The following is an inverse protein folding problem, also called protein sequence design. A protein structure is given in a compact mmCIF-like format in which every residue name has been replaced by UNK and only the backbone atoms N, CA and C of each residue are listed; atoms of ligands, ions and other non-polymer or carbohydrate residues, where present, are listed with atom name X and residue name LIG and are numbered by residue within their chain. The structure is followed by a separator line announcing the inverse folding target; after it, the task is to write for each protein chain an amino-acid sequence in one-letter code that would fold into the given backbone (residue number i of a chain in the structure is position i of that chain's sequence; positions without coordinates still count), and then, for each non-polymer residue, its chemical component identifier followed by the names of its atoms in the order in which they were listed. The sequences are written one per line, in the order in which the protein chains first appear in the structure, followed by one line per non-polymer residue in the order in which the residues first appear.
data_IF_063456068236
#
_entry.id   IF_063456068236
#
_cell.length_a   1.000
_cell.length_b   1.000
_cell.length_c   1.000
_cell.angle_alpha   90.00
_cell.angle_beta   90.00
_cell.angle_gamma   90.00
#
_symmetry.space_group_name_H-M   'P 1'
#
loop_
_entity.id
_entity.type
_entity.pdbx_description
1 polymer ?
#
# COMPACT_ATOMS: atom_id res chain seq x y z
N UNK A 1 -20.69 22.76 -34.50
CA UNK A 1 -20.74 23.00 -32.95
C UNK A 1 -19.67 22.29 -32.27
N UNK A 2 -18.24 22.83 -32.50
CA UNK A 2 -17.24 22.53 -31.82
C UNK A 2 -18.02 22.74 -29.94
N UNK A 3 -18.36 22.04 -29.37
CA UNK A 3 -18.73 21.81 -27.70
C UNK A 3 -17.81 21.64 -26.99
N UNK A 4 -17.30 22.74 -26.44
CA UNK A 4 -16.10 22.62 -25.43
C UNK A 4 -17.17 21.55 -24.52
N UNK A 5 -16.26 20.64 -23.96
CA UNK A 5 -16.66 19.12 -23.23
C UNK A 5 -15.65 19.90 -21.81
N UNK A 6 -16.65 20.34 -21.26
CA UNK A 6 -16.37 21.38 -19.68
C UNK A 6 -17.10 20.21 -18.75
N UNK A 7 -16.30 19.41 -18.40
CA UNK A 7 -16.58 18.39 -17.12
C UNK A 7 -16.07 16.83 -17.35
N UNK A 8 -15.30 16.62 -18.54
CA UNK A 8 -14.62 15.19 -18.54
C UNK A 8 -13.07 16.11 -18.65
N UNK A 9 -12.05 15.72 -18.03
CA UNK A 9 -10.77 15.92 -17.91
C UNK A 9 -10.63 16.47 -16.74
N UNK A 10 -10.44 16.60 -15.56
CA UNK A 10 -9.67 16.91 -14.76
C UNK A 10 -8.71 15.74 -14.38
N UNK A 11 -7.50 16.63 -14.53
CA UNK A 11 -5.85 15.77 -14.53
C UNK A 11 -6.35 14.86 -13.17
N UNK A 12 -6.29 13.17 -13.43
CA UNK A 12 -6.32 12.79 -12.12
C UNK A 12 -4.92 13.02 -11.35
N UNK A 13 -4.29 14.11 -11.44
CA UNK A 13 -3.36 14.14 -10.46
C UNK A 13 -3.83 14.75 -8.82
N UNK A 14 -2.62 15.10 -7.80
CA UNK A 14 -1.70 13.49 -7.77
C UNK A 14 -1.71 12.39 -8.13
N UNK A 15 -1.15 11.85 -8.96
CA UNK A 15 -1.25 10.15 -9.27
C UNK A 15 0.20 9.95 -8.81
N UNK A 16 0.27 8.26 -8.03
CA UNK A 16 1.53 7.82 -7.75
C UNK A 16 1.60 6.68 -7.94
N UNK A 17 2.94 5.79 -8.08
CA UNK A 17 2.70 4.44 -7.82
C UNK A 17 3.79 4.32 -7.44
N UNK A 18 4.41 3.38 -5.83
CA UNK A 18 5.15 2.83 -5.38
C UNK A 18 5.73 1.29 -5.52
N UNK A 19 6.49 1.25 -5.27
CA UNK A 19 6.51 -0.25 -4.59
C UNK A 19 8.11 -0.41 -3.89
N UNK A 20 8.02 -1.60 -3.12
CA UNK A 20 9.52 -2.10 -2.84
C UNK A 20 10.39 -2.94 -4.35
N UNK A 21 11.38 -2.63 -3.99
CA UNK A 21 12.54 -2.52 -5.55
C UNK A 21 12.44 -4.10 -5.60
N UNK A 22 12.80 -4.41 -6.82
CA UNK A 22 12.93 -5.81 -7.21
C UNK A 22 13.78 -7.22 -6.66
N UNK A 23 13.06 -7.94 -6.36
CA UNK A 23 14.54 -8.73 -5.41
C UNK A 23 14.51 -8.24 -4.37
N UNK A 24 13.82 -7.26 -3.67
CA UNK A 24 14.27 -6.96 -2.37
C UNK A 24 13.59 -7.15 -1.18
N UNK A 25 13.88 -7.55 -0.56
CA UNK A 25 12.92 -8.49 1.11
C UNK A 25 13.47 -7.41 2.22
N UNK A 26 12.21 -6.74 3.06
CA UNK A 26 11.96 -6.51 4.50
C UNK A 26 11.64 -7.54 5.29
N UNK A 27 12.26 -7.55 6.58
CA UNK A 27 12.29 -8.84 7.53
C UNK A 27 11.26 -8.04 8.08
N UNK A 28 10.33 -8.69 8.62
CA UNK A 28 8.80 -8.28 9.43
C UNK A 28 9.45 -8.89 10.83
N UNK A 29 8.90 -8.13 11.67
CA UNK A 29 8.66 -8.56 13.24
C UNK A 29 7.41 -9.43 13.68
N UNK A 30 7.73 -10.63 13.83
CA UNK A 30 6.35 -11.83 14.17
C UNK A 30 5.34 -10.99 14.91
N UNK A 31 4.28 -11.41 14.65
CA UNK A 31 3.08 -10.63 15.16
C UNK A 31 2.71 -9.09 15.67
N UNK A 32 3.74 -8.13 15.13
CA UNK A 32 3.85 -6.77 14.83
C UNK A 32 3.55 -6.02 13.75
N UNK A 33 2.60 -4.86 13.92
CA UNK A 33 2.43 -3.98 12.41
C UNK A 33 3.64 -3.55 12.08
N UNK A 34 4.33 -4.00 11.08
CA UNK A 34 5.60 -3.46 10.41
C UNK A 34 5.49 -2.13 8.96
N UNK A 35 5.57 -1.20 9.33
CA UNK A 35 5.54 -0.44 7.68
C UNK A 35 6.10 -1.03 7.03
N UNK A 36 5.59 -1.08 5.77
CA UNK A 36 6.28 -1.69 4.60
C UNK A 36 7.17 -0.47 3.59
N UNK A 37 8.56 -0.58 3.03
CA UNK A 37 9.22 -0.17 2.98
C UNK A 37 9.01 0.04 1.50
N UNK A 38 8.49 0.69 0.77
CA UNK A 38 7.98 1.28 -0.83
C UNK A 38 8.91 2.29 -1.52
N UNK A 39 10.35 1.68 -1.65
CA UNK A 39 11.72 2.44 -1.87
C UNK A 39 12.06 2.92 -3.28
N UNK A 40 10.89 2.65 -3.94
CA UNK A 40 10.87 2.46 -5.60
C UNK A 40 9.99 3.17 -5.77
N UNK A 41 9.63 4.26 -6.67
CA UNK A 41 8.89 4.91 -7.50
C UNK A 41 8.76 4.60 -8.89
N UNK A 42 7.56 4.52 -9.23
CA UNK A 42 7.39 4.45 -10.58
C UNK A 42 7.06 5.33 -11.16
N UNK A 43 6.24 6.29 -10.83
CA UNK A 43 5.77 7.52 -11.29
C UNK A 43 5.28 7.90 -10.16
N UNK A 44 5.47 9.48 -9.75
CA UNK A 44 4.66 10.15 -9.06
C UNK A 44 4.56 12.23 -9.95
N UNK A 45 3.57 12.26 -10.20
CA UNK A 45 2.96 13.21 -11.17
C UNK A 45 3.14 14.80 -10.34
N UNK A 46 3.01 14.71 -8.82
CA UNK A 46 3.76 15.81 -7.69
C UNK A 46 4.41 15.68 -6.61
N UNK A 47 4.98 14.91 -6.71
CA UNK A 47 6.33 14.98 -5.72
C UNK A 47 5.73 14.04 -4.59
N UNK A 48 4.87 13.33 -3.99
CA UNK A 48 3.72 13.58 -3.17
C UNK A 48 4.07 11.88 -2.08
N UNK A 49 4.84 11.06 -3.15
CA UNK A 49 4.89 9.76 -2.30
C UNK A 49 7.06 10.07 -2.19
N UNK A 50 7.28 9.90 -0.05
CA UNK A 50 8.33 9.92 0.18
C UNK A 50 8.77 8.64 0.44
N UNK A 51 9.98 8.48 -0.47
CA UNK A 51 10.51 6.89 -0.28
C UNK A 51 11.77 6.97 0.77
N UNK A 52 11.71 7.85 1.63
CA UNK A 52 12.74 7.78 2.72
C UNK A 52 11.73 7.75 3.36
N UNK A 53 10.62 7.98 3.80
CA UNK A 53 9.56 7.76 4.77
C UNK A 53 8.75 6.35 4.08
N UNK A 54 8.21 6.12 3.07
CA UNK A 54 7.18 4.93 2.61
C UNK A 54 6.27 5.59 2.93
N UNK A 55 5.75 7.09 2.25
CA UNK A 55 4.62 6.97 2.78
C UNK A 55 3.66 8.35 1.48
N UNK A 56 2.76 8.34 1.17
CA UNK A 56 1.96 9.24 0.40
C UNK A 56 1.74 10.52 1.10
N UNK A 57 1.42 11.68 0.96
CA UNK A 57 1.53 12.74 1.46
C UNK A 57 0.51 13.40 0.30
N UNK A 58 -1.01 13.88 1.04
CA UNK A 58 -1.58 14.57 -0.15
C UNK A 58 -1.09 16.47 0.19
N UNK A 59 -1.01 16.74 -1.37
CA UNK A 59 -0.66 17.90 -1.88
C UNK A 59 -1.36 18.96 -1.45
N UNK A 60 -0.80 20.25 -0.88
CA UNK A 60 -1.58 21.36 -0.51
C UNK A 60 -2.81 21.97 -1.54
N UNK A 61 -3.59 21.94 -1.71
CA UNK A 61 -4.73 22.48 -2.61
C UNK A 61 -4.87 21.21 -3.21
N UNK A 62 -4.54 20.49 -2.88
CA UNK A 62 -5.36 18.31 -3.63
C UNK A 62 -6.39 17.77 -2.64
N UNK A 63 -6.90 18.57 -1.67
CA UNK A 63 -7.92 17.93 -1.32
C UNK A 63 -9.16 17.71 -2.08
N UNK A 64 -9.84 16.45 -1.65
CA UNK A 64 -10.38 15.35 -2.64
C UNK A 64 -10.63 14.02 -1.96
N UNK A 65 -11.48 13.09 -3.15
CA UNK A 65 -11.71 11.82 -3.08
C UNK A 65 -10.63 11.29 -3.78
N UNK A 66 -10.23 10.19 -3.27
CA UNK A 66 -8.72 9.46 -3.60
C UNK A 66 -8.97 7.95 -3.64
N UNK A 67 -8.78 7.29 -5.31
CA UNK A 67 -8.74 5.75 -5.39
C UNK A 67 -7.37 5.79 -4.86
N UNK A 68 -7.02 4.93 -3.63
CA UNK A 68 -5.84 4.16 -3.39
C UNK A 68 -6.05 2.93 -3.28
N UNK A 69 -4.89 2.05 -4.00
CA UNK A 69 -4.72 0.92 -3.66
C UNK A 69 -3.21 0.00 -2.91
N UNK A 70 -3.02 -1.01 -2.57
CA UNK A 70 -2.26 -1.22 -1.69
C UNK A 70 -2.44 -3.43 -1.97
N UNK A 71 -0.56 -3.44 -2.04
CA UNK A 71 -0.73 -5.27 -2.19
C UNK A 71 1.38 -5.51 -1.16
N UNK A 72 0.76 -6.29 -0.49
CA UNK A 72 1.93 -6.42 -0.19
C UNK A 72 1.94 -8.24 0.08
N UNK A 73 3.32 -8.23 -0.76
CA UNK A 73 3.69 -10.00 -1.09
C UNK A 73 4.57 -10.42 0.30
N UNK A 74 3.89 -11.37 1.04
CA UNK A 74 4.45 -11.92 2.08
C UNK A 74 4.94 -13.44 2.16
N UNK A 75 6.24 -13.62 3.01
CA UNK A 75 6.51 -15.25 3.21
C UNK A 75 7.05 -14.82 4.38
N UNK A 76 6.36 -16.27 4.47
CA UNK A 76 6.89 -17.05 5.99
C UNK A 76 8.20 -17.50 6.24
N UNK A 77 8.74 -17.49 7.54
CA UNK A 77 10.30 -17.53 7.59
C UNK A 77 10.29 -18.78 7.35
N UNK A 78 9.63 -19.98 7.36
CA UNK A 78 9.87 -21.36 6.84
C UNK A 78 9.34 -21.62 5.82
N UNK A 79 9.17 -22.73 5.26
CA UNK A 79 8.44 -23.56 3.96
C UNK A 79 7.46 -23.89 4.73
N UNK A 80 6.06 -23.32 4.41
CA UNK A 80 4.49 -23.85 4.75
C UNK A 80 4.30 -23.57 6.11
N UNK A 81 4.64 -22.61 6.89
CA UNK A 81 4.53 -22.35 8.33
C UNK A 81 3.78 -20.44 8.52
N UNK A 82 3.30 -20.35 7.31
CA UNK A 82 2.56 -18.86 7.12
C UNK A 82 1.71 -19.12 7.98
N UNK A 83 1.28 -18.90 9.24
CA UNK A 83 -0.22 -19.10 10.19
C UNK A 83 -1.57 -18.12 9.83
N UNK A 84 -1.12 -17.12 10.06
CA UNK A 84 -1.77 -15.84 9.88
C UNK A 84 -1.34 -14.19 8.94
N UNK A 85 -1.74 -13.70 8.31
CA UNK A 85 -1.11 -12.43 7.68
C UNK A 85 -2.45 -11.76 7.55
N UNK A 86 -2.04 -10.08 7.86
CA UNK A 86 -2.57 -8.91 7.10
C UNK A 86 -2.09 -7.65 6.73
N UNK A 87 -2.59 -7.04 5.88
CA UNK A 87 -2.51 -5.96 5.24
C UNK A 87 -3.15 -4.74 5.85
N UNK A 88 -2.55 -3.82 6.27
CA UNK A 88 -3.60 -2.42 6.73
C UNK A 88 -2.98 -1.06 6.01
N UNK A 89 -4.15 -0.31 5.64
CA UNK A 89 -3.81 1.55 5.34
C UNK A 89 -3.79 1.88 6.58
N UNK A 90 -2.74 2.71 6.75
CA UNK A 90 -2.48 3.76 8.17
C UNK A 90 -2.89 4.95 7.24
N UNK A 91 -3.78 5.93 7.96
CA UNK A 91 -3.97 6.92 7.78
C UNK A 91 -3.86 7.63 8.91
N UNK A 92 -2.28 8.95 8.84
CA UNK A 92 -1.95 10.11 10.04
C UNK A 92 -1.89 9.29 11.09
N UNK A 93 -0.51 8.28 10.73
CA UNK A 93 -0.15 6.69 11.31
C UNK A 93 -1.29 5.94 12.42
N UNK A 94 -2.37 6.09 12.54
CA UNK A 94 -3.68 5.36 12.89
C UNK A 94 -3.67 4.19 11.80
N UNK A 95 -4.19 3.48 12.12
CA UNK A 95 -5.06 2.09 10.96
C UNK A 95 -6.50 2.67 10.58
N UNK A 96 -6.27 2.71 9.25
CA UNK A 96 -7.39 3.35 9.00
C UNK A 96 -8.48 2.13 8.34
N UNK A 97 -7.54 0.92 7.60
CA UNK A 97 -8.40 0.00 7.31
C UNK A 97 -7.63 -0.94 6.81
N UNK A 98 -8.33 -2.36 7.17
CA UNK A 98 -7.46 -3.47 6.72
C UNK A 98 -7.90 -4.13 5.83
N UNK A 99 -7.16 -4.38 4.54
CA UNK A 99 -7.32 -4.92 3.22
C UNK A 99 -8.03 -6.44 3.60
N UNK A 100 -6.80 -7.40 3.92
CA UNK A 100 -6.65 -8.41 4.09
C UNK A 100 -6.84 -8.92 5.32
N UNK A 101 -7.14 -10.26 5.92
CA UNK A 101 -6.99 -10.69 7.34
C UNK A 101 -7.30 -12.64 6.69
N UNK A 102 -6.14 -13.16 6.72
CA UNK A 102 -6.19 -14.68 6.40
C UNK A 102 -5.62 -15.21 7.34
N UNK A 103 -6.87 -16.03 8.43
CA UNK A 103 -6.28 -16.79 9.27
C UNK A 103 -6.10 -18.51 8.48
N UNK A 104 -4.91 -19.34 8.41
CA UNK A 104 -4.61 -20.45 8.25
C UNK A 104 -4.54 -21.42 8.88
N UNK A 105 -5.60 -22.56 9.49
CA UNK A 105 -5.78 -23.02 10.63
C UNK A 105 -4.84 -24.58 9.65
N UNK A 106 -4.97 -24.56 8.54
CA UNK A 106 -4.36 -25.92 8.09
C UNK A 106 -3.54 -25.96 7.01
N UNK A 107 -2.86 -26.63 6.27
CA UNK A 107 -2.39 -25.85 4.52
C UNK A 107 -1.69 -24.87 4.69
N UNK A 108 -0.97 -24.72 5.69
CA UNK A 108 -0.14 -23.33 5.84
C UNK A 108 0.53 -22.85 4.48
N UNK A 109 0.19 -21.68 3.80
CA UNK A 109 1.38 -21.40 2.52
C UNK A 109 2.43 -21.23 3.50
N UNK A 110 3.56 -20.79 1.84
CA UNK A 110 4.87 -20.25 2.17
C UNK A 110 4.72 -18.91 1.94
N UNK A 111 3.80 -18.50 0.81
CA UNK A 111 4.12 -16.97 0.19
C UNK A 111 2.20 -17.32 -0.13
N UNK A 112 2.05 -15.84 0.18
CA UNK A 112 0.40 -14.86 -0.29
C UNK A 112 0.74 -13.34 -0.58
N UNK A 113 0.05 -12.89 -1.42
CA UNK A 113 -0.33 -11.53 -1.79
C UNK A 113 -1.39 -11.05 -1.06
N UNK A 114 -1.45 -9.93 -0.41
CA UNK A 114 -2.67 -9.60 0.26
C UNK A 114 -2.74 -8.01 -0.09
N UNK A 115 -3.81 -7.56 -0.27
CA UNK A 115 -4.38 -6.16 -0.22
C UNK A 115 -5.83 -5.81 -0.66
N UNK A 116 -5.52 -4.41 -1.15
CA UNK A 116 -7.10 -3.73 -1.53
C UNK A 116 -7.01 -2.74 -2.34
N UNK A 117 -7.98 -2.26 -2.34
CA UNK A 117 -8.10 -0.75 -3.02
C UNK A 117 -9.48 -0.16 -2.31
N UNK A 118 -9.49 0.80 -2.18
CA UNK A 118 -10.33 1.83 -1.59
C UNK A 118 -10.54 3.25 -2.19
N UNK A 119 -11.82 4.05 -2.27
CA UNK A 119 -12.01 5.48 -2.33
C UNK A 119 -12.39 6.15 -0.86
N UNK A 120 -11.32 6.98 -0.84
CA UNK A 120 -11.73 7.61 0.94
C UNK A 120 -11.13 9.45 0.29
N UNK A 121 -12.04 9.95 1.53
CA UNK A 121 -12.01 11.26 1.39
C UNK A 121 -10.17 11.75 2.10
N UNK A 122 -9.86 12.97 1.29
CA UNK A 122 -8.46 13.17 1.77
C UNK A 122 -8.63 14.78 2.11
N UNK A 123 -8.57 14.97 3.13
CA UNK A 123 -7.43 16.92 3.36
C UNK A 123 -6.14 16.74 2.71
N UNK A 124 -5.50 18.00 2.63
CA UNK A 124 -3.98 18.37 2.67
C UNK A 124 -3.50 17.80 3.59
N UNK A 125 -2.37 17.35 3.29
CA UNK A 125 -1.64 17.37 4.82
C UNK A 125 -1.85 15.58 5.23
N UNK A 126 -3.06 15.13 5.01
CA UNK A 126 -3.38 13.90 5.18
C UNK A 126 -2.21 12.89 4.35
N UNK A 127 -1.62 11.78 5.02
CA UNK A 127 -0.96 11.12 4.59
C UNK A 127 -1.24 9.49 4.87
N UNK A 128 -0.61 8.51 3.99
CA UNK A 128 -0.96 6.75 3.47
C UNK A 128 0.34 6.49 3.70
N UNK A 129 0.21 5.44 4.87
CA UNK A 129 1.23 4.17 4.81
C UNK A 129 0.86 2.78 4.65
N UNK A 130 1.75 1.92 4.18
CA UNK A 130 0.60 0.50 4.27
C UNK A 130 2.00 -0.43 5.02
N UNK A 131 1.25 -1.12 5.74
CA UNK A 131 1.85 -1.66 7.07
C UNK A 131 1.07 -3.47 6.94
N UNK A 132 1.75 -4.25 7.11
CA UNK A 132 1.31 -5.86 7.10
C UNK A 132 1.93 -6.17 8.92
N UNK A 133 1.37 -6.85 9.15
CA UNK A 133 1.21 -8.10 10.49
C UNK A 133 1.74 -9.52 10.08
N UNK A 134 2.38 -9.92 10.52
CA UNK A 134 2.52 -11.38 9.94
C UNK A 134 2.71 -12.28 11.09
N UNK A 135 2.10 -13.54 11.29
CA UNK A 135 2.61 -14.62 12.29
C UNK A 135 2.57 -16.10 11.43
N UNK A 136 3.76 -16.46 11.79
CA UNK A 136 4.05 -17.63 11.04
C UNK A 136 4.88 -18.81 12.80
N UNK A 137 5.60 -19.97 12.45
CA UNK A 137 5.39 -21.29 13.63
C UNK A 137 6.91 -21.06 13.40
N UNK A 138 7.83 -19.97 12.88
CA UNK A 138 9.10 -20.39 13.11
C UNK A 138 9.30 -19.53 11.80
N UNK A 139 10.88 -18.78 12.38
CA UNK A 139 11.85 -17.81 11.71
C UNK A 139 11.62 -16.51 11.69
N UNK A 140 12.28 -16.38 10.67
CA UNK A 140 11.35 -14.28 10.23
C UNK A 140 10.71 -13.89 8.92
N UNK A 141 9.38 -13.47 9.33
CA UNK A 141 8.66 -13.65 8.33
C UNK A 141 9.44 -12.36 7.20
N UNK A 142 8.64 -12.02 5.79
CA UNK A 142 9.34 -10.72 4.75
C UNK A 142 8.63 -10.68 3.78
N UNK A 143 8.49 -9.03 3.82
CA UNK A 143 7.60 -8.68 3.16
C UNK A 143 8.33 -8.36 1.50
N UNK A 144 8.36 -9.16 0.73
CA UNK A 144 9.11 -9.29 -0.52
C UNK A 144 8.85 -8.56 -2.06
N UNK A 145 9.41 -7.57 -2.96
CA UNK A 145 9.17 -7.01 -3.69
C UNK A 145 9.50 -7.98 -5.15
N UNK A 146 9.26 -9.25 -5.22
CA UNK A 146 8.77 -9.96 -6.17
C UNK A 146 7.88 -9.45 -7.49
N UNK A 147 7.89 -9.38 -8.43
CA UNK A 147 7.51 -9.10 -9.94
C UNK A 147 6.76 -7.69 -9.44
N UNK A 148 7.34 -6.97 -8.92
CA UNK A 148 6.18 -5.65 -8.30
C UNK A 148 5.02 -6.11 -7.71
N UNK A 149 5.31 -6.99 -6.54
CA UNK A 149 3.54 -7.52 -5.97
C UNK A 149 3.60 -6.61 -5.06
N UNK A 150 4.60 -6.08 -4.40
CA UNK A 150 4.57 -4.64 -3.13
C UNK A 150 4.58 -3.80 -3.70
N UNK A 151 3.64 -3.23 -3.49
CA UNK A 151 3.23 -1.97 -4.02
C UNK A 151 2.58 -1.01 -3.17
N UNK A 152 2.08 0.30 -3.25
CA UNK A 152 1.10 0.84 -2.95
C UNK A 152 0.72 2.39 -4.25
N UNK A 153 -0.11 2.94 -4.52
CA UNK A 153 -0.62 3.67 -5.72
C UNK A 153 -1.67 4.61 -5.62
N UNK A 154 -2.10 5.57 -6.17
CA UNK A 154 -3.93 5.89 -5.92
C UNK A 154 -3.43 7.37 -6.97
N UNK A 155 -4.61 7.76 -7.16
CA UNK A 155 -4.77 9.17 -7.73
C UNK A 155 -6.02 10.03 -7.09
N UNK A 156 -6.32 11.28 -7.36
CA UNK A 156 -7.06 11.74 -7.26
C UNK A 156 -8.31 11.45 -7.98
N UNK A 157 -9.20 11.01 -7.49
CA UNK A 157 -10.74 10.94 -8.40
C UNK A 157 -11.59 12.61 -8.96
N UNK A 158 -11.81 13.36 -7.51
CA UNK A 158 -12.63 14.62 -7.75
C UNK A 158 -12.32 15.34 -6.47
N UNK A 159 -12.26 16.57 -7.01
CA UNK A 159 -12.36 17.99 -6.20
C UNK A 159 -13.71 18.08 -5.08
N UNK A 160 -13.32 18.47 -3.96
CA UNK A 160 -14.69 19.10 -3.23
C UNK A 160 -15.59 20.30 -3.98
#
# INVERSE_FOLDING_TARGET
NNGTQTGFGGTNTPAFSALMAFNQSQTLTDNVDTKIEMDTEDFDTASAFDTSNYRFTVPVGSAGKYFLYFYVNVIGGSDNDLRWANVRLYKNGAANFTASDNDYRTGYPRQVTLGASLITDCAEGDYFEVYAQVYDFSGDPEAFGSQRQTRFGGYKLVEW
#
